data_IF_474842082345
#
_entry.id   IF_474842082345
#
_cell.length_a   1.000
_cell.length_b   1.000
_cell.length_c   1.000
_cell.angle_alpha   90.00
_cell.angle_beta   90.00
_cell.angle_gamma   90.00
#
_symmetry.space_group_name_H-M   'P 1'
#
loop_
_entity.id
_entity.type
_entity.pdbx_description
1 polymer ?
#
# COMPACT_ATOMS: atom_id res chain seq x y z
N UNK A 1 0.02 39.92 10.65
CA UNK A 1 0.45 38.67 11.35
C UNK A 1 0.42 37.69 10.67
N UNK A 2 -0.17 37.40 9.20
CA UNK A 2 -0.14 36.58 8.29
C UNK A 2 1.48 36.34 8.23
N UNK A 3 1.58 37.54 7.40
CA UNK A 3 3.13 38.36 6.81
C UNK A 3 4.81 38.06 8.23
N UNK A 4 3.85 38.09 8.83
CA UNK A 4 4.92 38.26 10.09
C UNK A 4 6.16 37.37 9.76
N UNK A 5 7.70 37.85 10.26
CA UNK A 5 8.87 37.34 10.16
C UNK A 5 8.63 35.74 10.59
N UNK A 6 8.28 35.43 11.92
CA UNK A 6 8.72 34.18 12.73
C UNK A 6 7.88 33.29 12.03
N UNK A 7 8.21 31.75 11.56
CA UNK A 7 6.77 30.99 11.34
C UNK A 7 5.97 29.81 12.52
N UNK A 8 6.39 30.58 13.74
CA UNK A 8 5.83 30.15 14.63
C UNK A 8 4.60 30.95 15.10
N UNK A 9 4.71 32.51 14.83
CA UNK A 9 3.70 33.48 14.63
C UNK A 9 2.74 32.94 13.27
N UNK A 10 2.99 33.15 12.49
CA UNK A 10 2.22 32.59 10.94
C UNK A 10 1.32 30.89 11.48
N UNK A 11 1.95 29.92 12.14
CA UNK A 11 1.72 29.07 12.51
C UNK A 11 0.33 29.28 13.33
N UNK A 12 0.63 29.94 14.21
CA UNK A 12 -0.50 30.16 15.20
C UNK A 12 -2.07 31.00 15.26
N UNK A 13 -1.44 32.41 13.83
CA UNK A 13 -2.76 33.17 13.02
C UNK A 13 -3.39 31.90 11.85
N UNK A 14 -2.45 31.03 11.68
CA UNK A 14 -3.07 29.90 11.14
C UNK A 14 -4.37 29.36 11.34
N UNK A 15 -3.98 28.54 12.91
CA UNK A 15 -5.20 27.99 13.50
C UNK A 15 -6.20 29.29 13.75
N UNK A 16 -6.06 30.03 14.11
CA UNK A 16 -6.86 30.99 15.02
C UNK A 16 -7.77 31.62 13.83
N UNK A 17 -6.91 31.75 12.68
CA UNK A 17 -7.70 32.25 11.58
C UNK A 17 -9.07 31.31 11.19
N UNK A 18 -8.29 29.77 11.57
CA UNK A 18 -9.97 28.66 11.37
C UNK A 18 -11.08 28.90 12.44
N UNK A 19 -10.69 30.21 14.05
CA UNK A 19 -11.96 30.61 14.67
C UNK A 19 -12.62 31.49 14.27
N UNK A 20 -11.85 32.13 12.69
CA UNK A 20 -12.17 33.50 13.16
C UNK A 20 -13.74 33.93 11.79
N UNK A 21 -14.26 35.10 12.31
CA UNK A 21 -15.45 35.18 10.76
C UNK A 21 -14.47 36.78 10.04
N UNK A 22 -13.93 36.87 9.86
CA UNK A 22 -12.53 37.47 9.33
C UNK A 22 -13.17 37.29 7.48
N UNK A 23 -13.48 38.37 6.88
CA UNK A 23 -13.69 38.41 5.49
C UNK A 23 -12.10 37.89 4.63
N UNK A 24 -11.69 38.04 5.40
CA UNK A 24 -10.33 38.51 5.09
C UNK A 24 -9.43 37.10 5.24
N UNK A 25 -10.13 36.07 6.24
CA UNK A 25 -9.03 34.73 6.26
C UNK A 25 -8.35 34.06 5.39
N UNK A 26 -9.56 33.96 4.55
CA UNK A 26 -8.96 33.02 3.02
C UNK A 26 -7.67 34.13 2.23
N UNK A 27 -7.65 35.21 2.12
CA UNK A 27 -6.33 35.65 1.90
C UNK A 27 -5.45 35.88 2.87
N UNK A 28 -5.34 36.08 3.92
CA UNK A 28 -4.14 35.77 4.99
C UNK A 28 -4.01 34.16 5.06
N UNK A 29 -4.57 33.06 5.02
CA UNK A 29 -4.41 31.58 4.59
C UNK A 29 -3.04 31.44 3.40
N UNK A 30 -4.12 32.00 2.83
CA UNK A 30 -3.21 32.02 1.33
C UNK A 30 -2.01 32.73 0.77
N UNK A 31 -2.30 33.64 1.85
CA UNK A 31 -0.46 34.36 2.15
C UNK A 31 0.44 33.77 2.73
N UNK A 32 0.42 32.74 3.95
CA UNK A 32 0.73 32.05 4.70
C UNK A 32 1.29 30.49 3.85
N UNK A 33 0.25 29.97 3.02
CA UNK A 33 0.95 29.02 2.29
C UNK A 33 1.91 29.45 1.37
N UNK A 34 1.82 30.22 0.59
CA UNK A 34 2.80 30.84 -0.39
C UNK A 34 3.94 31.52 -0.03
N UNK A 35 3.89 31.35 1.64
CA UNK A 35 5.58 31.53 1.90
C UNK A 35 5.81 30.02 2.85
N UNK A 36 5.32 29.62 3.20
CA UNK A 36 5.55 28.12 3.98
C UNK A 36 4.85 27.24 2.97
N UNK A 37 4.72 26.80 2.26
CA UNK A 37 4.31 25.70 1.75
C UNK A 37 5.31 24.77 1.79
N UNK A 38 6.32 24.87 2.48
CA UNK A 38 7.38 23.39 2.35
C UNK A 38 7.53 22.95 3.66
N UNK A 39 6.93 23.45 4.32
CA UNK A 39 6.75 23.52 6.03
C UNK A 39 5.46 22.38 6.02
N UNK A 40 5.44 20.68 6.47
CA UNK A 40 4.28 20.16 6.21
C UNK A 40 3.50 20.50 7.66
N UNK A 41 3.68 20.84 9.03
CA UNK A 41 3.23 21.54 10.06
C UNK A 41 2.39 22.74 9.65
N UNK A 42 2.43 23.25 8.75
CA UNK A 42 2.33 24.11 8.37
C UNK A 42 0.75 24.50 7.11
N UNK A 43 1.21 23.77 6.16
CA UNK A 43 0.68 23.25 5.56
C UNK A 43 -1.01 22.43 6.48
N UNK A 44 -0.78 21.63 7.09
CA UNK A 44 -1.18 20.94 8.03
C UNK A 44 -2.62 21.85 8.96
N UNK A 45 -2.11 22.95 9.21
CA UNK A 45 -2.77 23.78 10.43
C UNK A 45 -3.82 24.34 9.06
N UNK A 46 -2.96 25.04 7.70
CA UNK A 46 -3.95 25.87 7.21
C UNK A 46 -4.84 24.51 6.73
N UNK A 47 -4.83 23.97 6.08
CA UNK A 47 -6.07 23.39 5.97
C UNK A 47 -6.91 22.42 6.59
N UNK A 48 -6.69 22.58 8.16
CA UNK A 48 -7.61 22.59 9.11
C UNK A 48 -8.46 23.62 9.42
N UNK A 49 -7.86 24.94 9.09
CA UNK A 49 -8.54 26.40 9.30
C UNK A 49 -9.59 26.40 8.18
N UNK A 50 -9.51 25.69 7.16
CA UNK A 50 -10.15 26.31 6.22
C UNK A 50 -11.72 25.45 6.00
N UNK A 51 -12.33 25.42 7.17
CA UNK A 51 -13.53 25.10 7.52
C UNK A 51 -14.14 24.76 5.86
N UNK A 52 -15.31 25.79 5.69
CA UNK A 52 -15.57 25.96 4.40
C UNK A 52 -15.27 26.41 3.01
N UNK A 53 -13.80 27.18 3.22
CA UNK A 53 -13.09 27.95 2.13
C UNK A 53 -12.25 27.40 1.24
N UNK A 54 -12.39 26.07 1.65
CA UNK A 54 -11.30 25.37 0.44
C UNK A 54 -11.53 25.08 -1.01
N UNK A 55 -12.54 25.29 -1.43
CA UNK A 55 -12.93 25.83 -2.87
C UNK A 55 -12.46 26.73 -2.97
N UNK A 56 -12.90 28.61 -2.36
CA UNK A 56 -12.53 29.76 -2.22
C UNK A 56 -11.01 29.83 -2.34
N UNK A 57 -10.46 29.48 -1.74
CA UNK A 57 -8.81 29.16 -1.62
C UNK A 57 -8.13 28.86 -2.48
N UNK A 58 -8.35 27.78 -3.66
CA UNK A 58 -7.69 26.82 -4.77
C UNK A 58 -7.56 27.58 -5.92
N UNK A 59 -8.69 28.70 -6.02
CA UNK A 59 -8.24 29.27 -7.62
C UNK A 59 -6.84 30.12 -7.55
N UNK A 60 -7.23 31.07 -6.57
CA UNK A 60 -5.82 31.69 -6.09
C UNK A 60 -4.69 31.35 -6.10
N UNK A 61 -4.35 30.68 -5.55
CA UNK A 61 -3.49 29.18 -4.98
C UNK A 61 -2.69 28.60 -6.21
N UNK A 62 -3.83 28.03 -7.25
CA UNK A 62 -3.46 27.16 -8.02
C UNK A 62 -3.10 28.07 -9.59
N UNK A 63 -3.37 29.78 -9.55
CA UNK A 63 -2.74 30.07 -10.19
C UNK A 63 -1.55 30.56 -10.37
N UNK A 64 -0.75 30.69 -8.83
CA UNK A 64 0.50 31.18 -8.88
C UNK A 64 1.62 29.98 -8.88
N UNK A 65 2.39 30.51 -9.82
CA UNK A 65 3.48 29.45 -10.99
C UNK A 65 4.60 29.24 -9.53
N UNK A 66 4.48 29.71 -8.53
CA UNK A 66 5.74 29.39 -7.90
C UNK A 66 5.22 28.32 -6.72
N UNK A 67 3.73 28.04 -6.43
CA UNK A 67 3.16 27.02 -5.74
C UNK A 67 3.11 26.02 -6.67
N UNK A 68 2.62 25.92 -7.97
CA UNK A 68 2.80 24.77 -8.94
C UNK A 68 4.05 24.43 -9.35
N UNK A 69 5.09 25.12 -9.42
CA UNK A 69 6.45 24.80 -9.70
C UNK A 69 7.42 24.25 -8.52
N UNK A 70 6.77 24.49 -7.04
CA UNK A 70 7.90 24.05 -6.36
C UNK A 70 7.31 22.79 -5.47
N UNK A 71 8.10 21.86 -4.86
CA UNK A 71 7.18 20.21 -4.41
C UNK A 71 6.63 20.54 -3.61
N UNK A 72 6.38 21.51 -2.74
CA UNK A 72 5.76 22.13 -1.42
C UNK A 72 4.12 22.45 -1.71
N UNK A 73 4.10 23.48 -2.95
CA UNK A 73 3.46 24.79 -3.48
C UNK A 73 2.56 22.96 -3.67
N UNK A 74 2.80 22.47 -4.81
CA UNK A 74 2.39 20.82 -5.49
C UNK A 74 1.94 19.78 -4.17
N UNK A 75 2.51 19.85 -3.01
CA UNK A 75 1.71 19.10 -1.55
C UNK A 75 0.75 19.65 -1.21
N UNK A 76 0.71 20.88 -1.08
CA UNK A 76 -0.23 21.43 -0.81
C UNK A 76 -1.54 21.65 -1.58
N UNK A 77 -1.59 21.58 -3.05
CA UNK A 77 -2.46 22.02 -3.57
C UNK A 77 -3.05 20.60 -3.75
N UNK A 78 -2.08 19.42 -3.66
CA UNK A 78 -2.55 18.10 -3.82
C UNK A 78 -3.75 17.68 -2.87
N UNK A 79 -3.13 18.12 -1.46
CA UNK A 79 -3.81 17.82 -0.13
C UNK A 79 -5.36 18.79 0.15
N UNK A 80 -5.42 20.00 -0.50
CA UNK A 80 -6.35 21.14 -0.82
C UNK A 80 -7.05 19.84 -1.76
N UNK A 81 -7.17 19.70 -3.16
CA UNK A 81 -7.83 19.14 -3.64
C UNK A 81 -8.59 18.05 -3.39
N UNK A 82 -7.49 16.99 -2.70
CA UNK A 82 -7.95 15.72 -1.41
C UNK A 82 -8.83 16.42 -0.47
N UNK A 83 -9.24 17.25 0.24
CA UNK A 83 -9.89 18.03 1.02
C UNK A 83 -11.66 18.60 0.25
N UNK A 84 -10.98 19.06 -0.82
CA UNK A 84 -12.60 19.10 -1.77
C UNK A 84 -13.20 17.66 -2.11
N UNK A 85 -12.16 16.73 -2.49
CA UNK A 85 -13.16 15.54 -2.66
C UNK A 85 -13.60 14.90 -2.00
N UNK A 86 -12.39 15.26 -0.71
CA UNK A 86 -13.60 14.17 0.53
C UNK A 86 -14.75 15.08 0.97
N UNK A 87 -14.69 16.06 1.02
CA UNK A 87 -16.15 16.91 1.15
C UNK A 87 -17.30 16.62 0.40
N UNK A 88 -16.91 16.18 -1.29
CA UNK A 88 -17.60 15.89 -2.37
C UNK A 88 -18.74 17.32 -2.06
N UNK A 89 -18.59 18.87 -1.90
CA UNK A 89 -18.91 19.54 -2.57
C UNK A 89 -19.24 19.65 -3.59
N UNK A 90 -20.38 20.30 -4.42
CA UNK A 90 -20.47 20.07 -5.87
C UNK A 90 -20.17 21.69 -6.43
N UNK A 91 -20.02 22.48 -5.96
CA UNK A 91 -19.26 23.44 -6.70
C UNK A 91 -17.89 23.24 -5.84
N UNK A 92 -17.48 23.25 -5.35
CA UNK A 92 -16.01 23.42 -5.33
C UNK A 92 -15.48 21.99 -6.15
N UNK A 93 -15.85 21.28 -6.24
CA UNK A 93 -15.43 19.94 -7.10
C UNK A 93 -15.73 20.42 -8.67
N UNK A 94 -16.76 21.30 -9.00
CA UNK A 94 -16.87 21.63 -10.58
C UNK A 94 -15.88 22.75 -10.62
N UNK A 95 -15.70 23.58 -9.65
CA UNK A 95 -14.09 24.80 -9.73
C UNK A 95 -13.16 23.91 -9.90
N UNK A 96 -12.81 23.04 -9.30
CA UNK A 96 -11.50 21.94 -9.41
C UNK A 96 -11.51 21.33 -11.27
N UNK A 97 -12.67 20.87 -11.58
CA UNK A 97 -12.74 20.17 -12.85
C UNK A 97 -12.76 21.12 -13.87
N UNK A 98 -13.28 22.77 -13.86
CA UNK A 98 -13.22 23.85 -14.62
C UNK A 98 -11.75 24.08 -15.06
N UNK A 99 -11.12 23.92 -13.85
CA UNK A 99 -9.47 24.22 -13.60
C UNK A 99 -8.84 23.16 -14.84
N UNK A 100 -9.33 22.13 -14.23
CA UNK A 100 -8.15 20.68 -14.83
C UNK A 100 -8.76 20.66 -16.41
N UNK A 101 -9.74 20.75 -16.99
CA UNK A 101 -10.49 21.60 -17.84
C UNK A 101 -9.66 21.71 -19.30
N UNK A 102 -9.38 23.68 -18.55
CA UNK A 102 -8.78 24.41 -19.16
C UNK A 102 -7.15 24.65 -18.89
N UNK A 103 -6.61 23.29 -18.19
CA UNK A 103 -4.89 23.43 -18.30
C UNK A 103 -4.52 21.92 -17.67
N UNK A 104 -4.68 20.99 -19.06
CA UNK A 104 -4.59 19.62 -19.19
C UNK A 104 -3.20 19.66 -19.47
N UNK A 105 -2.80 20.48 -19.67
CA UNK A 105 -0.76 20.41 -19.85
C UNK A 105 -0.17 20.61 -18.70
N UNK A 106 -0.80 21.41 -18.02
CA UNK A 106 -0.12 21.50 -16.42
C UNK A 106 1.06 20.43 -15.89
N UNK A 107 2.26 20.48 -15.55
CA UNK A 107 2.47 19.87 -14.76
C UNK A 107 2.24 18.82 -13.04
N UNK A 108 0.79 20.01 -13.14
CA UNK A 108 0.34 19.51 -11.39
C UNK A 108 -1.37 18.88 -11.77
N UNK A 109 -2.02 18.68 -13.79
CA UNK A 109 -2.99 18.73 -13.74
C UNK A 109 -3.60 16.99 -13.37
N UNK A 110 -2.23 15.78 -13.44
CA UNK A 110 -2.24 14.55 -13.17
C UNK A 110 -2.20 14.01 -12.09
N UNK A 111 -1.40 15.28 -11.21
CA UNK A 111 -1.68 15.45 -9.10
C UNK A 111 -2.51 15.92 -8.72
N UNK A 112 -3.28 16.74 -9.27
CA UNK A 112 -4.56 17.44 -8.95
C UNK A 112 -5.63 16.49 -9.20
N UNK A 113 -6.15 16.20 -10.58
CA UNK A 113 -7.16 15.22 -11.17
C UNK A 113 -6.78 13.81 -10.03
N UNK A 114 -5.59 13.46 -9.67
CA UNK A 114 -6.03 12.30 -8.81
C UNK A 114 -6.40 12.53 -7.35
N UNK A 115 -5.65 13.67 -6.61
CA UNK A 115 -6.26 14.11 -5.51
C UNK A 115 -7.41 14.12 -5.43
N UNK A 116 -8.28 14.40 -6.51
CA UNK A 116 -9.61 14.70 -6.50
C UNK A 116 -10.71 13.11 -6.81
N UNK A 117 -9.72 12.83 -7.44
CA UNK A 117 -10.65 11.31 -7.49
C UNK A 117 -10.28 10.16 -6.03
N UNK A 118 -9.44 10.51 -5.54
CA UNK A 118 -8.87 9.86 -4.20
C UNK A 118 -9.86 9.95 -3.44
N UNK A 119 -10.29 11.54 -3.39
CA UNK A 119 -10.76 12.13 -2.12
C UNK A 119 -12.64 11.70 -2.29
N UNK A 120 -12.45 12.03 -3.60
CA UNK A 120 -13.93 11.45 -3.99
C UNK A 120 -14.86 9.69 -3.92
N UNK A 121 -13.42 9.39 -3.80
CA UNK A 121 -13.20 7.37 -3.73
C UNK A 121 -13.83 7.47 -2.17
N UNK A 122 -13.03 8.42 -1.37
CA UNK A 122 -12.86 8.34 0.42
C UNK A 122 -14.75 8.40 1.13
N UNK A 123 -14.91 9.77 -0.24
CA UNK A 123 -16.67 10.50 0.18
C UNK A 123 -17.45 9.52 -0.54
N UNK A 124 -17.16 8.12 -1.02
CA UNK A 124 -18.01 6.61 -0.92
C UNK A 124 -18.35 7.57 -2.98
N UNK A 125 -17.30 8.11 -3.17
CA UNK A 125 -17.99 8.33 -5.12
C UNK A 125 -16.98 7.93 -6.05
N UNK A 126 -16.90 8.56 -6.66
CA UNK A 126 -15.95 8.37 -7.98
C UNK A 126 -16.26 9.37 -8.62
N UNK A 127 -14.69 9.79 -9.46
CA UNK A 127 -14.62 10.64 -10.12
C UNK A 127 -15.13 10.39 -11.82
N UNK A 128 -15.54 9.80 -12.15
CA UNK A 128 -16.73 9.82 -13.40
C UNK A 128 -17.81 9.69 -12.86
N UNK A 129 -18.45 10.11 -11.66
CA UNK A 129 -19.34 10.27 -11.43
C UNK A 129 -19.81 11.32 -11.56
N UNK A 130 -18.91 12.38 -10.78
CA UNK A 130 -18.38 14.08 -10.48
C UNK A 130 -18.09 14.75 -11.73
N UNK A 131 -17.30 13.85 -12.32
CA UNK A 131 -17.05 14.19 -14.03
C UNK A 131 -18.01 13.82 -14.72
N UNK A 132 -19.43 13.93 -14.70
CA UNK A 132 -20.44 13.17 -15.85
C UNK A 132 -20.63 13.92 -17.28
N UNK A 133 -20.08 15.24 -17.30
CA UNK A 133 -19.70 16.21 -18.42
C UNK A 133 -19.03 15.61 -19.06
N UNK A 134 -17.97 14.45 -18.45
CA UNK A 134 -16.79 13.75 -19.33
C UNK A 134 -15.54 15.21 -19.73
N UNK A 135 -15.23 16.56 -18.89
CA UNK A 135 -14.48 17.22 -18.45
C UNK A 135 -12.88 16.93 -18.75
N UNK A 136 -12.64 15.97 -17.90
CA UNK A 136 -11.34 14.89 -18.04
C UNK A 136 -10.86 14.22 -19.48
N UNK A 137 -11.97 13.99 -19.98
CA UNK A 137 -11.34 13.16 -20.98
C UNK A 137 -9.98 13.34 -21.54
N UNK A 138 -9.58 14.54 -21.97
CA UNK A 138 -8.35 14.84 -22.36
C UNK A 138 -7.52 14.61 -21.46
N UNK A 139 -7.37 14.10 -20.26
CA UNK A 139 -6.46 14.31 -19.49
C UNK A 139 -6.36 13.05 -19.26
N UNK A 140 -7.24 11.76 -19.32
CA UNK A 140 -6.78 10.75 -19.60
C UNK A 140 -6.88 10.23 -21.20
N UNK A 141 -6.89 10.67 -21.77
CA UNK A 141 -6.62 10.64 -22.95
C UNK A 141 -4.94 11.21 -22.76
N UNK A 142 -4.45 12.29 -22.38
CA UNK A 142 -2.97 12.30 -22.68
C UNK A 142 -2.14 11.38 -21.58
N UNK A 143 -2.98 11.04 -20.59
CA UNK A 143 -2.68 10.13 -19.14
C UNK A 143 -1.84 8.63 -20.13
N UNK A 144 -3.11 7.88 -20.92
CA UNK A 144 -3.45 7.00 -21.85
C UNK A 144 -1.84 7.25 -22.62
N UNK A 145 -1.60 8.22 -23.51
CA UNK A 145 -0.55 8.50 -24.49
C UNK A 145 1.16 8.16 -23.38
N UNK A 146 1.04 9.15 -22.28
CA UNK A 146 2.32 9.07 -21.91
C UNK A 146 2.40 8.29 -20.97
N UNK A 147 1.45 7.10 -20.23
CA UNK A 147 1.64 5.80 -19.62
C UNK A 147 2.63 4.90 -21.03
N UNK A 148 1.99 5.06 -21.89
CA UNK A 148 2.67 4.46 -22.91
C UNK A 148 4.24 4.76 -23.54
N UNK A 149 4.25 5.83 -23.69
CA UNK A 149 5.31 6.44 -24.26
C UNK A 149 6.67 6.01 -23.61
N UNK A 150 7.64 5.46 -23.96
CA UNK A 150 8.72 5.15 -23.83
C UNK A 150 9.57 6.24 -23.82
N UNK A 151 9.54 6.98 -23.67
CA UNK A 151 10.29 8.52 -24.14
C UNK A 151 10.24 9.44 -23.18
N UNK A 152 8.81 9.42 -22.65
CA UNK A 152 8.50 9.95 -21.32
C UNK A 152 9.09 9.50 -20.16
N UNK A 153 9.75 10.21 -19.03
CA UNK A 153 10.41 10.16 -18.22
C UNK A 153 9.52 8.91 -17.49
N UNK A 154 10.40 8.05 -16.62
CA UNK A 154 9.39 7.02 -15.75
C UNK A 154 8.30 7.55 -14.66
N UNK A 155 8.70 8.46 -14.06
CA UNK A 155 8.21 9.42 -12.75
C UNK A 155 6.67 9.37 -13.10
N UNK A 156 6.75 10.14 -14.32
CA UNK A 156 5.44 10.41 -15.10
C UNK A 156 4.32 9.83 -15.59
N UNK A 157 5.52 8.67 -16.35
CA UNK A 157 4.48 7.43 -16.29
C UNK A 157 3.93 6.90 -15.51
N UNK A 158 4.29 6.36 -14.21
CA UNK A 158 3.79 6.00 -12.70
C UNK A 158 2.83 6.81 -12.89
N UNK A 159 2.80 7.99 -12.51
CA UNK A 159 1.78 9.26 -12.01
C UNK A 159 0.71 9.29 -13.19
N UNK A 160 0.87 9.10 -14.54
CA UNK A 160 0.28 8.81 -15.31
C UNK A 160 -0.99 7.40 -15.50
N UNK A 161 -0.11 6.38 -14.90
CA UNK A 161 -0.71 4.70 -14.67
C UNK A 161 -1.48 4.85 -13.68
N UNK A 162 -0.89 5.84 -11.91
CA UNK A 162 -2.02 5.68 -11.73
C UNK A 162 -3.01 6.39 -11.59
N UNK A 163 -3.16 7.69 -12.18
CA UNK A 163 -4.45 8.18 -12.92
C UNK A 163 -5.67 7.33 -13.47
N UNK A 164 -5.06 6.71 -14.33
CA UNK A 164 -5.63 6.07 -15.68
C UNK A 164 -6.94 4.61 -14.32
N UNK A 165 -6.46 4.08 -13.02
CA UNK A 165 -6.98 3.81 -12.54
C UNK A 165 -8.19 4.01 -11.65
N UNK A 166 -8.29 5.49 -12.28
CA UNK A 166 -9.57 6.54 -11.92
C UNK A 166 -10.55 6.38 -12.63
N UNK A 167 -10.25 5.65 -14.08
CA UNK A 167 -11.62 5.70 -15.20
C UNK A 167 -12.12 4.63 -15.23
N UNK A 168 -12.74 4.25 -16.16
CA UNK A 168 -13.25 2.64 -16.10
C UNK A 168 -12.17 1.50 -16.57
N UNK A 169 -12.64 0.57 -16.61
CA UNK A 169 -11.75 -0.58 -17.08
C UNK A 169 -11.89 -0.33 -18.73
N UNK A 170 -13.11 -0.47 -18.92
CA UNK A 170 -13.05 -0.36 -20.44
C UNK A 170 -12.37 0.94 -20.92
N UNK A 171 -12.11 1.78 -20.48
CA UNK A 171 -11.53 3.15 -21.38
C UNK A 171 -9.28 2.84 -21.00
N UNK A 172 -9.31 2.00 -19.70
CA UNK A 172 -7.99 2.13 -19.23
C UNK A 172 -7.44 0.59 -19.45
N UNK A 173 -8.09 -0.31 -19.19
CA UNK A 173 -7.46 -1.92 -18.56
C UNK A 173 -6.94 -2.08 -20.11
N UNK A 174 -7.05 -1.68 -21.35
CA UNK A 174 -5.94 -2.56 -22.33
C UNK A 174 -4.88 -2.11 -22.17
N UNK A 175 -4.79 -0.62 -21.75
CA UNK A 175 -3.34 0.32 -21.79
C UNK A 175 -3.01 -0.34 -20.88
N UNK A 176 -3.62 -0.60 -19.39
CA UNK A 176 -2.42 -0.98 -17.96
C UNK A 176 -1.95 -2.62 -18.57
N UNK A 177 -2.93 -3.10 -19.17
CA UNK A 177 -2.65 -4.58 -19.73
C UNK A 177 -1.30 -4.65 -20.53
N UNK A 178 -1.18 -3.79 -21.33
CA UNK A 178 -0.02 -3.68 -22.32
C UNK A 178 1.48 -3.54 -21.33
N UNK A 179 1.36 -2.13 -20.25
CA UNK A 179 2.23 -2.34 -19.35
C UNK A 179 2.67 -3.28 -18.26
N UNK A 180 2.40 -4.88 -18.48
CA UNK A 180 2.76 -5.55 -17.81
C UNK A 180 3.59 -6.41 -19.03
N UNK A 181 3.94 -6.35 -20.33
CA UNK A 181 5.09 -6.57 -20.75
C UNK A 181 6.28 -6.78 -20.46
N UNK A 182 7.10 -7.20 -21.30
CA UNK A 182 8.47 -7.62 -21.13
C UNK A 182 9.53 -6.49 -20.89
N UNK A 183 8.90 -5.53 -22.09
CA UNK A 183 9.63 -4.19 -22.32
C UNK A 183 9.54 -3.01 -21.33
N UNK A 184 8.91 -3.34 -20.41
CA UNK A 184 8.58 -2.21 -19.77
C UNK A 184 9.23 -2.77 -18.29
N UNK A 185 10.15 -1.40 -17.73
CA UNK A 185 10.36 -1.54 -16.52
C UNK A 185 9.60 -1.31 -15.30
N UNK A 186 10.47 -2.27 -13.97
CA UNK A 186 10.05 -2.73 -12.75
C UNK A 186 8.75 -1.93 -12.39
N UNK A 187 9.09 -0.63 -12.13
CA UNK A 187 8.02 0.49 -11.81
C UNK A 187 6.89 0.37 -12.11
N UNK A 188 7.18 0.46 -13.72
CA UNK A 188 5.60 0.59 -14.45
C UNK A 188 5.12 -0.71 -14.70
N UNK A 189 5.53 -1.71 -14.37
CA UNK A 189 5.02 -2.58 -14.16
C UNK A 189 4.06 -3.06 -13.20
N UNK A 190 4.62 -2.45 -11.68
CA UNK A 190 4.36 -2.45 -10.40
C UNK A 190 2.96 -1.79 -10.10
N UNK A 191 3.23 -0.41 -11.07
CA UNK A 191 2.49 0.77 -11.33
C UNK A 191 0.84 0.43 -11.89
N UNK A 192 1.29 -0.63 -12.92
CA UNK A 192 0.09 -1.35 -13.82
C UNK A 192 -0.22 -2.43 -12.92
N UNK A 193 0.35 -3.23 -12.10
CA UNK A 193 -0.34 -4.03 -11.34
C UNK A 193 -0.75 -3.04 -10.32
N UNK A 194 -1.27 -1.93 -9.72
CA UNK A 194 -1.54 -1.73 -8.64
C UNK A 194 -2.28 -0.63 -9.36
N UNK A 195 -2.79 -0.24 -10.25
CA UNK A 195 -3.76 0.31 -11.34
C UNK A 195 -4.72 -0.54 -11.58
N UNK A 196 -4.72 -1.91 -12.11
CA UNK A 196 -5.38 -2.91 -12.12
C UNK A 196 -6.38 -3.05 -11.07
N UNK A 197 -5.74 -3.14 -9.98
CA UNK A 197 -6.17 -4.06 -8.79
C UNK A 197 -7.25 -3.30 -7.96
N UNK A 198 -7.31 -1.53 -8.73
CA UNK A 198 -8.24 -0.63 -8.44
C UNK A 198 -9.43 -1.25 -8.94
N UNK A 199 -9.92 -1.84 -10.01
CA UNK A 199 -11.01 -1.95 -10.54
C UNK A 199 -11.57 -3.01 -10.35
N UNK A 200 -13.02 -3.31 -9.92
CA UNK A 200 -13.65 -4.55 -9.86
C UNK A 200 -14.28 -5.26 -11.20
N UNK A 201 -13.40 -5.70 -12.12
CA UNK A 201 -13.22 -6.33 -13.04
C UNK A 201 -12.96 -7.52 -13.30
N UNK A 202 -13.59 -8.63 -14.11
CA UNK A 202 -12.70 -9.91 -13.60
C UNK A 202 -11.65 -10.15 -14.76
N UNK A 203 -12.01 -9.41 -15.76
CA UNK A 203 -10.96 -8.80 -16.98
C UNK A 203 -9.49 -8.58 -16.38
N UNK A 204 -9.82 -8.32 -15.11
CA UNK A 204 -8.26 -7.67 -14.36
C UNK A 204 -7.41 -9.49 -13.99
N UNK A 205 -8.36 -10.25 -13.46
CA UNK A 205 -7.42 -11.84 -13.73
C UNK A 205 -6.69 -11.97 -14.90
N UNK A 206 -7.48 -12.03 -16.11
CA UNK A 206 -7.10 -12.08 -17.28
C UNK A 206 -5.89 -11.18 -17.87
N UNK A 207 -5.94 -10.08 -17.51
CA UNK A 207 -4.61 -9.07 -18.03
C UNK A 207 -3.41 -9.69 -17.13
N UNK A 208 -3.47 -9.93 -15.54
CA UNK A 208 -2.74 -10.09 -14.89
C UNK A 208 -1.72 -11.77 -15.14
N UNK A 209 -2.82 -12.70 -15.33
CA UNK A 209 -2.44 -14.15 -15.73
C UNK A 209 -1.98 -14.15 -17.23
N UNK A 210 -2.27 -13.92 -18.29
CA UNK A 210 -1.70 -13.42 -19.40
C UNK A 210 -0.39 -12.97 -19.58
N UNK A 211 0.15 -12.28 -18.97
CA UNK A 211 1.39 -11.87 -18.96
C UNK A 211 1.90 -12.34 -18.34
N UNK A 212 1.49 -13.04 -16.88
CA UNK A 212 2.36 -14.06 -15.96
C UNK A 212 4.08 -14.33 -16.14
N UNK A 213 4.41 -14.93 -17.55
CA UNK A 213 5.59 -15.25 -18.02
C UNK A 213 6.09 -14.42 -18.06
N UNK A 214 5.68 -12.82 -18.55
CA UNK A 214 6.58 -12.42 -18.79
C UNK A 214 7.08 -11.42 -17.62
N UNK A 215 6.21 -11.61 -16.19
CA UNK A 215 6.79 -10.46 -15.02
C UNK A 215 7.42 -10.75 -14.46
N UNK A 216 8.79 -10.00 -13.94
CA UNK A 216 9.83 -9.90 -13.61
C UNK A 216 9.20 -10.47 -11.71
N UNK A 217 10.26 -11.27 -10.78
CA UNK A 217 9.52 -11.91 -9.74
C UNK A 217 9.23 -10.78 -8.59
N UNK A 218 9.49 -9.89 -8.18
CA UNK A 218 9.26 -8.75 -7.77
C UNK A 218 7.76 -8.26 -8.30
N UNK A 219 7.13 -8.28 -9.52
CA UNK A 219 6.24 -8.24 -9.79
C UNK A 219 4.84 -9.20 -10.04
N UNK A 220 5.32 -10.29 -9.89
CA UNK A 220 4.63 -11.57 -10.10
C UNK A 220 4.55 -11.70 -8.39
N UNK A 221 5.10 -11.02 -7.17
CA UNK A 221 4.87 -11.18 -5.98
C UNK A 221 3.54 -10.24 -5.33
N UNK A 222 3.79 -8.81 -6.10
CA UNK A 222 2.44 -7.83 -6.33
C UNK A 222 1.45 -8.39 -6.83
N UNK A 223 1.11 -9.38 -7.94
CA UNK A 223 0.33 -9.83 -8.97
C UNK A 223 -0.20 -10.94 -8.20
N UNK A 224 0.30 -11.95 -6.95
CA UNK A 224 -0.14 -12.61 -6.12
C UNK A 224 -1.08 -11.98 -5.15
N UNK A 225 -0.37 -10.82 -4.70
CA UNK A 225 -0.88 -9.95 -3.62
C UNK A 225 -1.98 -9.41 -3.94
N UNK A 226 -2.14 -8.55 -4.94
CA UNK A 226 -3.34 -8.21 -5.87
C UNK A 226 -4.43 -9.45 -5.49
N UNK A 227 -4.14 -10.69 -6.41
CA UNK A 227 -4.88 -11.71 -6.71
C UNK A 227 -5.56 -12.16 -5.35
N UNK A 228 -4.74 -12.30 -4.14
CA UNK A 228 -5.51 -12.60 -2.77
C UNK A 228 -6.17 -11.80 -2.16
N UNK A 229 -6.53 -10.41 -2.61
CA UNK A 229 -7.31 -9.19 -1.77
C UNK A 229 -9.08 -9.93 -2.47
N UNK A 230 -9.25 -10.71 -2.95
CA UNK A 230 -10.73 -10.86 -3.75
C UNK A 230 -10.83 -12.39 -3.90
N UNK A 231 -11.74 -12.39 -3.49
CA UNK A 231 -12.50 -14.14 -3.46
C UNK A 231 -12.46 -14.80 -5.11
N UNK A 232 -13.09 -14.22 -6.05
CA UNK A 232 -13.25 -14.45 -7.47
C UNK A 232 -11.84 -14.27 -8.12
N UNK A 233 -11.06 -13.57 -7.83
CA UNK A 233 -9.76 -13.50 -8.30
C UNK A 233 -8.64 -15.08 -7.68
N UNK A 234 -8.58 -15.13 -6.44
CA UNK A 234 -8.17 -16.19 -5.38
C UNK A 234 -8.37 -17.45 -6.27
N UNK A 235 -9.81 -17.73 -7.33
CA UNK A 235 -9.93 -18.80 -8.03
C UNK A 235 -9.41 -18.60 -9.50
N UNK A 236 -9.49 -17.39 -9.78
CA UNK A 236 -8.62 -17.67 -11.36
C UNK A 236 -7.41 -17.97 -10.74
N UNK A 237 -6.64 -17.66 -9.80
CA UNK A 237 -5.06 -17.82 -9.39
C UNK A 237 -5.30 -18.84 -9.07
N UNK A 238 -5.72 -20.01 -8.63
CA UNK A 238 -6.04 -21.35 -8.47
C UNK A 238 -6.10 -21.96 -9.45
N UNK A 239 -7.24 -21.64 -10.45
CA UNK A 239 -6.69 -22.27 -11.77
C UNK A 239 -5.51 -22.54 -12.85
N UNK A 240 -4.84 -21.44 -12.22
CA UNK A 240 -3.66 -20.79 -12.90
C UNK A 240 -2.49 -21.87 -12.53
N UNK A 241 -2.92 -22.03 -11.31
CA UNK A 241 -1.84 -23.18 -10.13
C UNK A 241 -2.18 -24.40 -10.72
N UNK A 242 -3.82 -25.09 -10.96
CA UNK A 242 -4.28 -26.25 -11.57
C UNK A 242 -3.20 -26.90 -12.70
N UNK A 243 -3.27 -25.53 -13.58
CA UNK A 243 -2.85 -25.43 -15.57
C UNK A 243 -1.26 -25.10 -15.26
N UNK A 244 -0.74 -25.23 -14.41
CA UNK A 244 1.08 -25.27 -14.21
C UNK A 244 1.45 -24.16 -14.69
N UNK A 245 0.65 -23.16 -14.92
CA UNK A 245 0.82 -21.10 -15.24
C UNK A 245 1.57 -20.57 -14.30
N UNK A 246 0.83 -21.02 -13.36
CA UNK A 246 1.57 -20.25 -12.13
C UNK A 246 2.15 -21.14 -11.33
N UNK A 247 3.22 -21.30 -10.72
CA UNK A 247 4.00 -22.07 -9.67
C UNK A 247 2.96 -22.27 -8.39
N UNK A 248 3.48 -23.50 -7.77
CA UNK A 248 3.08 -23.08 -6.24
C UNK A 248 4.05 -22.30 -5.02
N UNK A 249 5.57 -22.42 -5.59
CA UNK A 249 6.54 -21.70 -5.05
C UNK A 249 6.06 -20.35 -5.11
N UNK A 250 5.26 -19.13 -6.14
CA UNK A 250 4.97 -18.55 -5.90
C UNK A 250 4.31 -17.43 -4.93
N UNK A 251 3.83 -18.32 -3.78
CA UNK A 251 2.96 -18.23 -2.71
C UNK A 251 3.95 -18.50 -1.18
N UNK A 252 3.98 -17.67 -1.02
CA UNK A 252 4.16 -17.63 0.84
C UNK A 252 3.88 -18.85 1.45
N UNK A 253 4.69 -19.07 2.56
CA UNK A 253 3.89 -19.56 3.85
C UNK A 253 2.84 -18.65 4.42
N UNK A 254 3.19 -17.41 4.51
CA UNK A 254 1.80 -16.68 5.16
C UNK A 254 0.76 -16.53 4.14
N UNK A 255 1.13 -16.59 2.82
CA UNK A 255 0.03 -16.14 2.09
C UNK A 255 -1.13 -17.50 2.24
N UNK A 256 -0.50 -19.11 2.23
CA UNK A 256 -0.93 -20.16 2.07
C UNK A 256 -1.53 -20.29 3.49
N UNK A 257 -1.40 -19.71 4.54
CA UNK A 257 -1.63 -19.48 6.08
C UNK A 257 -2.96 -19.08 6.51
N UNK A 258 -2.56 -17.54 5.43
CA UNK A 258 -3.95 -16.78 5.36
C UNK A 258 -5.50 -17.60 4.51
N UNK A 259 -4.91 -18.56 3.32
CA UNK A 259 -5.97 -18.78 2.52
C UNK A 259 -6.63 -19.76 3.16
N UNK A 260 -5.63 -21.05 4.26
CA UNK A 260 -6.63 -21.85 5.02
C UNK A 260 -7.10 -21.38 6.00
N UNK A 261 -7.19 -19.95 6.61
CA UNK A 261 -8.12 -19.36 7.52
C UNK A 261 -8.95 -18.50 6.84
N UNK A 262 -8.95 -18.71 5.05
CA UNK A 262 -10.11 -17.97 4.49
C UNK A 262 -11.62 -18.14 5.24
N UNK A 263 -12.50 -17.05 5.05
CA UNK A 263 -13.73 -17.19 5.34
C UNK A 263 -14.06 -18.53 4.60
N UNK A 264 -14.59 -18.12 3.40
CA UNK A 264 -14.70 -19.13 2.54
C UNK A 264 -14.45 -20.28 2.29
N UNK A 265 -15.62 -21.46 2.57
CA UNK A 265 -14.95 -23.24 2.80
C UNK A 265 -14.10 -23.36 1.11
N UNK A 266 -14.99 -23.26 0.24
CA UNK A 266 -14.39 -23.37 -1.47
C UNK A 266 -12.92 -22.94 -1.30
N UNK A 267 -12.56 -21.49 -1.02
CA UNK A 267 -11.26 -20.99 -1.16
C UNK A 267 -10.22 -22.29 0.14
N UNK A 268 -10.53 -22.70 1.09
CA UNK A 268 -9.94 -23.73 2.14
C UNK A 268 -10.33 -24.71 1.60
N UNK A 269 -10.74 -25.21 1.13
CA UNK A 269 -10.41 -26.76 0.80
C UNK A 269 -9.76 -26.84 -0.92
N UNK A 270 -9.47 -25.72 -1.87
CA UNK A 270 -9.20 -25.85 -3.00
C UNK A 270 -7.34 -25.29 -2.56
N UNK A 271 -7.39 -24.62 -1.37
CA UNK A 271 -5.60 -24.24 -0.96
C UNK A 271 -5.30 -25.83 -0.62
N UNK A 272 -6.22 -26.14 0.54
CA UNK A 272 -5.65 -27.74 0.55
C UNK A 272 -5.65 -28.68 -0.07
N UNK A 273 -6.61 -28.51 -1.24
CA UNK A 273 -6.12 -29.28 -2.48
C UNK A 273 -4.62 -29.28 -3.28
N UNK A 274 -4.40 -28.18 -3.65
CA UNK A 274 -3.35 -27.54 -4.18
C UNK A 274 -2.06 -27.62 -3.95
N UNK A 275 -1.89 -27.03 -2.21
CA UNK A 275 -0.84 -26.80 -2.08
C UNK A 275 -0.89 -27.92 -0.87
N UNK A 276 -1.35 -28.89 -0.18
CA UNK A 276 -1.48 -29.64 0.79
C UNK A 276 -2.52 -29.30 2.00
N UNK A 277 -2.42 -30.03 2.98
CA UNK A 277 -3.06 -29.37 4.63
C UNK A 277 -2.15 -28.87 4.94
N UNK A 278 -2.15 -28.08 5.78
CA UNK A 278 -1.42 -27.56 6.92
C UNK A 278 -0.83 -28.83 7.48
N UNK A 279 0.54 -28.96 7.78
CA UNK A 279 1.24 -29.99 8.51
C UNK A 279 0.69 -30.59 9.74
N UNK A 280 0.36 -31.85 9.49
CA UNK A 280 -0.66 -32.63 10.92
C UNK A 280 0.22 -32.31 12.33
N UNK A 281 1.30 -32.13 12.19
CA UNK A 281 2.93 -32.43 13.16
C UNK A 281 2.37 -31.32 14.08
N UNK A 282 2.30 -31.59 15.28
CA UNK A 282 2.27 -30.83 16.29
C UNK A 282 3.08 -30.04 16.04
N UNK A 283 3.03 -28.51 16.21
CA UNK A 283 4.53 -27.53 17.37
C UNK A 283 4.91 -28.35 17.78
N UNK A 284 4.93 -28.30 18.82
CA UNK A 284 5.30 -29.61 20.11
C UNK A 284 6.73 -30.32 19.24
N UNK A 285 6.38 -31.33 18.17
CA UNK A 285 7.07 -32.57 17.63
C UNK A 285 8.12 -31.62 16.98
N UNK A 286 8.21 -30.60 16.42
CA UNK A 286 8.65 -29.78 15.07
C UNK A 286 9.73 -29.40 16.24
N UNK A 287 9.66 -28.38 17.52
CA UNK A 287 10.46 -27.92 18.56
C UNK A 287 11.17 -29.12 18.90
N UNK A 288 10.81 -30.52 19.35
CA UNK A 288 11.54 -31.24 19.88
C UNK A 288 12.84 -32.16 18.48
N UNK A 289 12.35 -32.12 17.31
CA UNK A 289 13.23 -32.95 16.43
C UNK A 289 14.39 -31.74 15.79
N UNK A 290 14.01 -30.06 16.53
CA UNK A 290 15.18 -29.03 16.30
C UNK A 290 15.93 -28.91 17.37
N UNK A 291 15.36 -29.65 18.57
CA UNK A 291 16.47 -29.08 19.83
C UNK A 291 17.47 -29.46 19.75
N UNK A 292 18.40 -30.50 18.98
CA UNK A 292 19.53 -31.03 18.80
C UNK A 292 20.34 -29.64 18.13
N UNK A 293 19.86 -28.85 17.64
CA UNK A 293 20.05 -27.46 17.01
C UNK A 293 20.92 -26.49 18.02
N UNK A 294 20.48 -26.95 19.39
CA UNK A 294 21.24 -25.91 20.28
C UNK A 294 22.61 -26.67 21.14
N UNK A 295 22.69 -27.55 20.53
CA UNK A 295 24.27 -28.38 20.94
C UNK A 295 25.19 -28.30 19.63
N UNK A 296 24.57 -27.59 18.58
CA UNK A 296 25.78 -27.76 17.54
C UNK A 296 26.44 -26.42 17.38
N UNK A 297 27.52 -26.57 16.88
CA UNK A 297 28.06 -25.52 16.29
C UNK A 297 27.34 -24.39 14.83
N UNK A 298 27.02 -23.49 15.16
CA UNK A 298 26.81 -22.91 13.90
C UNK A 298 27.53 -21.86 13.27
N UNK A 299 27.44 -21.78 11.99
CA UNK A 299 28.19 -20.74 11.08
C UNK A 299 27.28 -19.94 10.89
N UNK A 300 27.50 -18.87 11.22
CA UNK A 300 27.04 -17.13 10.81
C UNK A 300 26.80 -16.91 9.14
N UNK A 301 27.53 -17.56 8.28
CA UNK A 301 27.73 -17.32 6.72
C UNK A 301 26.70 -17.87 6.27
N UNK A 302 26.46 -19.44 6.85
CA UNK A 302 25.25 -19.82 6.31
C UNK A 302 24.07 -19.33 6.99
N UNK A 303 23.74 -19.29 7.88
CA UNK A 303 22.52 -18.64 8.98
C UNK A 303 22.40 -17.27 8.22
N UNK A 304 23.62 -16.31 7.87
CA UNK A 304 22.93 -15.48 7.11
C UNK A 304 22.21 -16.00 5.62
N UNK A 305 22.75 -16.88 5.20
CA UNK A 305 21.91 -17.41 3.82
C UNK A 305 20.57 -17.79 3.93
N UNK A 306 20.14 -18.16 5.47
CA UNK A 306 18.84 -18.92 5.58
C UNK A 306 17.92 -17.57 5.84
N UNK A 307 18.44 -16.88 6.68
CA UNK A 307 18.04 -15.20 6.94
C UNK A 307 17.04 -14.16 5.90
N UNK A 308 18.27 -14.29 4.74
CA UNK A 308 17.89 -13.51 3.74
C UNK A 308 16.84 -14.43 2.55
N UNK A 309 16.46 -15.76 2.64
CA UNK A 309 15.67 -16.08 2.02
C UNK A 309 14.02 -16.12 2.53
N UNK A 310 14.17 -16.10 4.22
CA UNK A 310 13.03 -16.70 5.12
C UNK A 310 13.02 -15.39 6.02
N UNK A 311 13.82 -14.67 6.40
CA UNK A 311 13.34 -13.93 7.34
C UNK A 311 13.38 -12.22 7.28
N UNK A 312 14.42 -12.04 6.50
CA UNK A 312 14.58 -10.94 6.03
C UNK A 312 13.00 -10.02 4.79
N UNK A 313 12.43 -10.83 4.76
CA UNK A 313 10.72 -10.52 4.08
C UNK A 313 10.22 -9.30 5.00
N UNK A 314 10.28 -9.99 6.33
CA UNK A 314 9.88 -9.06 7.73
C UNK A 314 10.34 -8.68 8.40
N UNK A 315 11.27 -9.40 8.90
CA UNK A 315 12.48 -8.55 9.77
C UNK A 315 13.91 -8.06 9.54
N UNK A 316 14.26 -7.31 10.24
CA UNK A 316 15.34 -6.47 9.58
C UNK A 316 16.28 -6.55 10.28
N UNK A 317 17.41 -6.60 9.99
CA UNK A 317 19.40 -6.99 10.85
C UNK A 317 20.35 -5.86 9.82
N UNK A 318 20.47 -4.79 10.82
CA UNK A 318 20.87 -3.56 10.27
C UNK A 318 20.19 -2.42 8.72
N UNK A 319 20.37 -2.83 7.84
CA UNK A 319 19.76 -2.19 6.98
C UNK A 319 18.97 -3.13 6.00
N UNK A 320 19.63 -4.64 6.32
CA UNK A 320 18.49 -5.92 5.83
C UNK A 320 17.58 -6.19 5.79
N UNK A 321 16.85 -5.91 4.97
CA UNK A 321 14.97 -6.48 5.08
C UNK A 321 13.86 -5.75 5.90
N UNK A 322 13.07 -5.86 5.88
CA UNK A 322 11.86 -5.11 6.36
C UNK A 322 11.36 -4.96 7.98
N UNK A 323 10.75 -4.01 8.61
CA UNK A 323 10.21 -3.63 9.75
C UNK A 323 8.86 -4.19 9.74
N UNK A 324 8.58 -5.41 9.58
CA UNK A 324 7.24 -5.91 9.63
C UNK A 324 6.89 -6.22 10.75
N UNK A 325 7.72 -7.47 11.62
CA UNK A 325 8.41 -8.01 12.63
C UNK A 325 9.14 -6.95 13.93
N UNK A 326 9.15 -7.84 15.08
CA UNK A 326 10.88 -7.28 15.63
C UNK A 326 11.55 -6.80 15.26
N UNK A 327 12.41 -5.96 15.45
CA UNK A 327 13.92 -5.82 15.34
C UNK A 327 14.91 -6.75 15.78
N UNK A 328 15.54 -8.20 15.29
CA UNK A 328 15.77 -8.83 15.47
C UNK A 328 17.56 -8.75 16.52
N UNK A 329 18.19 -7.01 16.26
CA UNK A 329 19.17 -6.97 17.17
C UNK A 329 18.56 -7.14 18.73
N UNK A 330 17.79 -6.82 19.39
CA UNK A 330 16.67 -6.73 20.07
C UNK A 330 16.51 -7.92 20.76
N UNK A 331 16.23 -9.09 19.97
CA UNK A 331 15.95 -10.40 20.30
C UNK A 331 17.36 -10.74 20.66
N UNK A 332 18.82 -10.56 20.36
CA UNK A 332 19.83 -11.32 20.79
C UNK A 332 19.32 -12.09 22.19
N UNK A 333 19.18 -10.96 23.08
CA UNK A 333 19.03 -11.37 24.48
C UNK A 333 17.94 -12.47 25.09
N UNK A 334 16.99 -12.78 23.93
CA UNK A 334 16.16 -13.77 24.41
C UNK A 334 16.66 -15.16 24.53
N UNK A 335 18.05 -15.24 24.25
CA UNK A 335 18.67 -16.38 24.18
C UNK A 335 18.17 -17.71 23.18
N UNK A 336 19.09 -18.82 22.94
CA UNK A 336 19.22 -19.13 21.85
C UNK A 336 17.71 -20.14 21.76
N UNK A 337 17.22 -20.78 23.09
CA UNK A 337 16.18 -21.87 23.27
C UNK A 337 15.23 -20.67 22.61
N UNK A 338 14.37 -19.47 23.20
CA UNK A 338 13.60 -18.61 22.75
C UNK A 338 13.74 -18.58 21.29
N UNK A 339 14.50 -18.25 21.19
CA UNK A 339 14.48 -18.03 19.33
C UNK A 339 14.30 -19.18 18.65
N UNK A 340 14.92 -20.62 19.02
CA UNK A 340 14.43 -22.08 18.70
C UNK A 340 13.11 -21.69 18.14
N UNK A 341 12.08 -21.76 19.37
CA UNK A 341 10.64 -21.94 19.77
C UNK A 341 9.71 -20.75 19.25
N UNK A 342 10.64 -19.86 19.03
CA UNK A 342 9.60 -18.85 18.39
C UNK A 342 10.05 -18.44 16.85
N UNK A 343 10.57 -19.29 16.35
CA UNK A 343 10.77 -19.92 15.07
C UNK A 343 10.12 -20.73 14.25
N UNK A 344 10.10 -21.71 15.35
CA UNK A 344 9.16 -23.42 15.19
C UNK A 344 7.96 -23.23 15.36
N UNK A 345 7.74 -22.64 16.41
CA UNK A 345 5.87 -22.52 16.95
C UNK A 345 5.63 -20.64 17.29
N UNK A 346 5.28 -19.94 16.01
CA UNK A 346 5.15 -18.60 16.13
C UNK A 346 3.95 -18.14 16.62
N UNK A 347 3.16 -19.19 16.80
CA UNK A 347 1.81 -19.13 17.44
C UNK A 347 2.07 -18.93 19.35
N UNK A 348 2.68 -19.72 19.86
CA UNK A 348 2.82 -20.61 20.93
C UNK A 348 2.63 -18.96 22.00
N UNK A 349 3.16 -17.80 21.67
CA UNK A 349 3.49 -16.68 22.56
C UNK A 349 3.35 -15.39 21.50
N UNK A 350 2.19 -15.20 21.12
CA UNK A 350 2.14 -13.74 20.11
C UNK A 350 1.76 -12.69 21.31
N UNK A 351 2.55 -11.62 21.37
CA UNK A 351 2.68 -10.02 21.45
C UNK A 351 1.52 -9.48 20.90
N UNK A 352 0.70 -8.90 21.43
CA UNK A 352 -0.62 -7.82 20.72
C UNK A 352 -0.37 -7.07 19.78
N UNK A 353 1.29 -6.68 19.35
CA UNK A 353 1.45 -5.97 18.58
C UNK A 353 2.06 -6.50 17.12
N UNK A 354 2.01 -7.99 17.15
CA UNK A 354 1.67 -8.99 16.45
C UNK A 354 1.07 -9.77 15.55
N UNK A 355 -0.08 -9.74 16.39
CA UNK A 355 -1.07 -10.01 15.93
C UNK A 355 -1.35 -9.88 14.33
N UNK A 356 -1.70 -10.66 14.02
CA UNK A 356 -2.40 -10.62 12.46
C UNK A 356 -3.69 -10.03 12.60
N UNK A 357 -4.08 -9.28 11.81
CA UNK A 357 -5.44 -8.41 11.75
C UNK A 357 -5.78 -8.72 9.99
N UNK A 358 -7.14 -9.14 9.88
CA UNK A 358 -7.75 -8.82 8.26
C UNK A 358 -8.92 -8.00 8.54
N UNK A 359 -9.26 -6.97 7.52
CA UNK A 359 -9.86 -6.03 7.07
C UNK A 359 -10.76 -6.61 5.89
N UNK A 360 -12.11 -6.57 6.02
CA UNK A 360 -13.18 -6.79 4.53
C UNK A 360 -13.65 -5.20 4.88
N UNK A 361 -13.66 -5.05 3.31
CA UNK A 361 -14.05 -4.10 3.16
C UNK A 361 -15.24 -4.16 2.10
N UNK A 362 -16.49 -3.17 1.65
CA UNK A 362 -17.61 -3.03 1.30
C UNK A 362 -17.05 -3.13 -0.02
N UNK A 363 -15.84 -2.78 -0.62
CA UNK A 363 -15.81 -3.38 -1.85
C UNK A 363 -15.83 -4.82 -2.35
N UNK A 364 -15.70 -5.57 -1.55
CA UNK A 364 -15.54 -7.07 -1.53
C UNK A 364 -13.90 -7.34 -1.43
N UNK A 365 -13.03 -6.83 -1.10
CA UNK A 365 -11.62 -6.68 -0.82
C UNK A 365 -11.31 -7.10 0.80
N UNK A 366 -10.40 -8.33 0.92
CA UNK A 366 -10.06 -8.50 2.38
C UNK A 366 -8.11 -8.02 2.36
N UNK A 367 -7.60 -7.57 3.29
CA UNK A 367 -6.18 -7.36 3.46
C UNK A 367 -6.35 -7.84 4.89
N UNK A 368 -4.54 -8.68 4.85
CA UNK A 368 -4.36 -9.05 6.25
C UNK A 368 -2.77 -8.11 6.55
N UNK A 369 -2.98 -8.03 7.84
CA UNK A 369 -1.40 -7.53 8.15
C UNK A 369 -1.38 -7.12 9.59
N UNK A 370 -0.56 -6.31 9.87
CA UNK A 370 -0.10 -6.03 11.29
C UNK A 370 -0.77 -4.32 11.54
N UNK A 371 -1.57 -4.44 12.45
CA UNK A 371 -2.20 -2.46 12.76
C UNK A 371 -0.93 -2.28 12.91
N UNK A 372 -0.14 -1.06 11.99
CA UNK A 372 0.66 -0.33 11.96
C UNK A 372 0.30 1.43 12.48
N UNK A 373 -1.04 1.78 12.79
CA UNK A 373 -1.77 2.60 13.16
C UNK A 373 -2.87 2.67 13.08
N UNK A 374 -3.76 3.13 13.76
CA UNK A 374 -5.16 3.74 13.77
C UNK A 374 -5.31 5.18 14.28
N UNK A 375 -6.60 5.35 13.16
CA UNK A 375 -7.18 6.76 13.36
C UNK A 375 -8.52 6.69 13.69
N UNK A 376 -9.58 8.03 13.90
CA UNK A 376 -10.69 8.10 13.60
C UNK A 376 -11.45 7.84 12.48
N UNK A 377 -10.32 7.91 10.97
CA UNK A 377 -10.54 8.00 9.84
C UNK A 377 -9.97 6.72 9.07
N UNK A 378 -9.10 5.98 9.83
CA UNK A 378 -8.84 5.05 8.92
C UNK A 378 -7.69 4.10 9.64
N UNK A 379 -6.94 2.61 9.17
CA UNK A 379 -6.90 1.85 10.15
C UNK A 379 -5.28 1.40 9.07
N UNK A 380 -3.87 1.85 9.06
CA UNK A 380 -3.24 1.26 8.64
C UNK A 380 -2.78 -0.12 8.64
N UNK A 381 -2.69 -1.00 7.53
CA UNK A 381 -2.20 -2.46 7.34
C UNK A 381 -0.90 -2.29 7.11
N UNK A 382 0.03 -2.75 7.73
CA UNK A 382 0.96 -3.79 7.19
C UNK A 382 1.44 -4.55 7.02
N UNK A 383 2.13 -4.95 5.70
CA UNK A 383 1.87 -6.75 5.29
C UNK A 383 3.41 -7.04 5.60
N UNK A 384 3.46 -8.05 5.46
CA UNK A 384 4.98 -9.12 5.70
C UNK A 384 6.26 -8.59 5.18
N UNK A 385 6.10 -8.13 3.47
CA UNK A 385 7.08 -7.34 2.99
C UNK A 385 7.63 -5.62 3.38
N UNK A 386 6.88 -5.33 4.54
CA UNK A 386 6.84 -3.95 5.12
C UNK A 386 5.85 -3.11 4.64
N UNK A 387 5.07 -3.17 3.00
CA UNK A 387 3.88 -2.74 2.67
C UNK A 387 2.95 -1.88 3.19
N UNK A 388 2.58 -0.82 3.46
CA UNK A 388 1.69 -0.07 4.04
C UNK A 388 0.70 -0.19 2.80
N UNK A 389 -0.90 -0.50 3.35
CA UNK A 389 -2.16 -0.50 2.99
C UNK A 389 -2.75 0.21 4.23
N UNK A 390 -3.78 1.79 3.90
CA UNK A 390 -4.38 2.53 4.23
C UNK A 390 -5.98 2.14 3.96
N UNK A 391 -6.63 1.56 4.93
CA UNK A 391 -8.34 1.43 5.25
C UNK A 391 -8.89 2.46 5.50
N UNK A 392 -9.84 2.93 4.80
CA UNK A 392 -10.81 3.70 5.64
C UNK A 392 -11.65 3.06 6.78
N UNK A 393 -11.95 3.70 7.56
CA UNK A 393 -12.97 2.99 8.58
C UNK A 393 -14.66 2.99 7.98
N UNK A 394 -14.53 4.51 7.11
CA UNK A 394 -15.81 4.13 6.42
C UNK A 394 -16.32 3.08 5.45
N UNK A 395 -15.12 2.39 4.63
CA UNK A 395 -14.84 1.04 4.17
C UNK A 395 -15.17 -0.10 4.49
N UNK A 396 -14.67 -0.20 5.77
CA UNK A 396 -14.29 -1.51 6.34
C UNK A 396 -16.10 -2.19 6.77
N UNK A 397 -15.98 -3.18 6.31
CA UNK A 397 -17.54 -4.04 6.90
C UNK A 397 -16.48 -4.87 8.44
N UNK A 398 -15.74 -5.49 8.13
CA UNK A 398 -15.33 -6.50 9.64
C UNK A 398 -13.69 -5.51 9.66
N UNK A 399 -13.11 -5.85 10.90
CA UNK A 399 -11.95 -5.94 11.43
C UNK A 399 -11.83 -6.76 12.77
N UNK A 400 -11.29 -7.86 12.12
CA UNK A 400 -11.01 -8.83 13.22
C UNK A 400 -9.47 -9.27 13.03
N UNK A 401 -8.77 -9.26 14.80
CA UNK A 401 -7.65 -10.42 14.81
C UNK A 401 -7.25 -12.03 14.49
N UNK A 402 -6.72 -12.37 14.03
CA UNK A 402 -6.90 -13.88 13.28
C UNK A 402 -6.75 -14.51 14.31
N UNK A 403 -6.32 -14.38 15.46
CA UNK A 403 -5.65 -15.03 16.33
C UNK A 403 -4.41 -15.75 16.14
N UNK A 404 -3.84 -15.44 15.52
CA UNK A 404 -2.28 -15.58 15.07
C UNK A 404 -1.23 -14.66 15.03
N UNK A 405 0.02 -15.09 15.19
CA UNK A 405 0.68 -14.37 14.03
C UNK A 405 1.00 -13.67 12.74
N UNK A 406 1.53 -12.94 12.47
CA UNK A 406 1.71 -12.89 11.46
C UNK A 406 3.30 -13.47 10.66
N UNK A 407 3.87 -13.81 11.49
CA UNK A 407 5.27 -14.82 11.08
C UNK A 407 3.94 -16.10 11.10
N UNK A 408 4.72 -17.01 9.85
CA UNK A 408 3.95 -18.09 9.67
C UNK A 408 4.86 -19.16 10.22
N UNK A 409 4.48 -20.23 10.20
CA UNK A 409 4.68 -21.59 10.38
C UNK A 409 5.06 -22.24 8.96
N UNK A 410 5.84 -23.42 9.43
CA UNK A 410 6.74 -23.97 8.71
C UNK A 410 7.73 -23.10 7.84
N UNK A 411 8.31 -22.35 8.53
CA UNK A 411 9.93 -22.01 7.82
C UNK A 411 10.94 -22.56 8.36
N UNK A 412 10.74 -23.76 9.26
CA UNK A 412 11.46 -25.17 9.36
C UNK A 412 11.43 -25.82 8.16
N UNK A 413 10.89 -25.91 7.12
CA UNK A 413 10.91 -26.80 6.26
C UNK A 413 11.70 -26.43 5.52
N UNK A 414 12.38 -28.20 4.90
CA UNK A 414 13.70 -28.34 4.16
C UNK A 414 15.07 -27.64 4.84
N UNK A 415 15.01 -27.55 5.97
CA UNK A 415 16.20 -27.24 7.26
C UNK A 415 16.35 -28.35 7.84
N UNK A 416 17.69 -28.79 7.84
CA UNK A 416 17.95 -29.75 8.77
C UNK A 416 18.44 -28.75 10.19
N UNK A 417 18.78 -29.65 11.43
CA UNK A 417 18.91 -29.22 12.90
C UNK A 417 20.48 -28.20 12.59
N UNK A 418 21.31 -28.52 11.39
CA UNK A 418 22.79 -27.91 11.57
C UNK A 418 22.44 -26.79 11.23
N UNK A 419 21.08 -26.14 9.80
CA UNK A 419 20.69 -25.02 9.11
C UNK A 419 20.20 -24.10 10.45
N UNK A 420 19.11 -24.55 11.21
CA UNK A 420 18.32 -23.94 11.97
C UNK A 420 19.68 -23.49 13.62
N UNK A 421 21.18 -24.33 13.53
CA UNK A 421 22.11 -23.82 14.68
C UNK A 421 22.82 -22.85 14.05
N UNK A 422 23.26 -22.46 12.55
CA UNK A 422 23.58 -21.99 11.61
C UNK A 422 22.58 -20.34 11.61
N UNK A 423 21.45 -21.02 11.64
CA UNK A 423 20.72 -19.34 11.79
C UNK A 423 20.41 -18.91 13.28
N UNK A 424 20.17 -20.06 14.22
CA UNK A 424 20.42 -18.98 15.41
C UNK A 424 21.49 -18.41 15.17
N UNK A 425 22.72 -18.82 15.17
CA UNK A 425 24.15 -18.24 15.50
C UNK A 425 24.32 -16.86 14.89
N UNK A 426 23.70 -16.68 14.00
CA UNK A 426 23.81 -15.80 12.73
C UNK A 426 22.90 -14.58 13.55
N UNK A 427 21.76 -14.88 13.89
CA UNK A 427 20.82 -14.29 14.95
C UNK A 427 21.52 -13.58 15.99
N UNK A 428 22.24 -14.27 16.83
CA UNK A 428 22.85 -13.86 18.42
C UNK A 428 23.81 -12.63 17.91
N UNK A 429 24.44 -12.92 16.70
CA UNK A 429 25.45 -12.29 16.33
C UNK A 429 25.02 -10.52 15.65
N UNK A 430 23.79 -10.80 14.82
CA UNK A 430 23.48 -9.97 14.30
C UNK A 430 23.57 -8.38 14.65
N UNK A 431 24.80 -7.71 14.86
CA UNK A 431 24.61 -6.31 15.36
C UNK A 431 23.58 -5.15 13.83
#
# INVERSE_FOLDING_TARGET
MADDPSPRVRYQVAFTLGDSKDPDEIKALAGIVRRDASDRWMRTAVLNSLKDGAGEIFEPLVADSRLRDSAGGQEFLRQLVGVIGAKNDSGEVKTVLDYLQRKVDSGVAFLLTRALGDGLRNAGTSLSRADSEGKLKPTFVRAKAMAGDAKVSEQIRVQAIQLLALSGFDDAGEALSSLLSSGQTESVQLAAVAALARFNDSRVNEALLKHWPQLAARVRSEAVTVMLTRSERIAALFKAVEERSVLASEFTAQQLQMLRAHRDLQIREQVVRLFGAPSAVKRDEVVKSFLPALQLRGHPANGKKIYLERCATCHRIGSQGNAAGPDLVTMKTAGKETLLVSILDPNREVAPRYLNYTIETKSGESFSGLIASESPSGVTLRGPNGTETVVLRSQIVRLQPSGQSLMPEGLEIGLTPQDMADLIEYLGLAD
#
